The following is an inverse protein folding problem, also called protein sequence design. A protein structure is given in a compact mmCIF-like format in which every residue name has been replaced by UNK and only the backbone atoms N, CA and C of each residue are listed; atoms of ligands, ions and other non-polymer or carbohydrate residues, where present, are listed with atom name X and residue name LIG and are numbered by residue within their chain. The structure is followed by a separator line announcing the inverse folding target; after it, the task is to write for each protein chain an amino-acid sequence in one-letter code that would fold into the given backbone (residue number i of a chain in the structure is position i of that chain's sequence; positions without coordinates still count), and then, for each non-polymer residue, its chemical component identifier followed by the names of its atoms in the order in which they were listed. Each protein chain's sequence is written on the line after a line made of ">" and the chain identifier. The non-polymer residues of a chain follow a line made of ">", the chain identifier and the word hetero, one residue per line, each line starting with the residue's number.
data_IF_099002030719
#
_entry.id   IF_099002030719
#
_cell.length_a   1.000
_cell.length_b   1.000
_cell.length_c   1.000
_cell.angle_alpha   90.00
_cell.angle_beta   90.00
_cell.angle_gamma   90.00
#
_symmetry.space_group_name_H-M   'P 1'
#
loop_
_entity.id
_entity.type
_entity.pdbx_description
1 polymer ?
#
# COMPACT_ATOMS: atom_id res chain seq x y z
N UNK A 1 3.56 -22.87 1.43
CA UNK A 1 5.08 -23.04 1.47
C UNK A 1 5.40 -22.85 2.91
N UNK A 2 6.88 -23.72 3.63
CA UNK A 2 7.25 -23.31 4.41
C UNK A 2 8.08 -22.53 4.71
N UNK A 3 8.11 -21.34 5.93
CA UNK A 3 9.45 -20.77 6.05
C UNK A 3 10.47 -21.49 5.52
N UNK A 4 11.56 -20.56 4.58
CA UNK A 4 12.90 -20.34 4.76
C UNK A 4 14.01 -20.53 5.98
N UNK A 5 14.46 -21.48 6.85
CA UNK A 5 15.00 -21.11 7.99
C UNK A 5 16.07 -19.84 7.95
N UNK A 6 16.47 -19.17 8.70
CA UNK A 6 17.03 -17.93 8.75
C UNK A 6 18.54 -17.74 8.36
N UNK A 7 19.13 -17.85 7.72
CA UNK A 7 20.38 -17.69 7.30
C UNK A 7 20.60 -18.45 6.05
N UNK A 8 19.88 -19.33 5.73
CA UNK A 8 20.23 -20.16 4.33
C UNK A 8 19.72 -19.69 3.20
N UNK A 9 20.74 -19.96 2.39
CA UNK A 9 20.58 -19.41 0.89
C UNK A 9 19.19 -18.79 0.55
N UNK A 10 18.29 -19.64 0.15
CA UNK A 10 17.01 -19.17 0.36
C UNK A 10 16.39 -18.17 0.96
N UNK A 11 16.84 -17.87 2.35
CA UNK A 11 16.06 -17.03 3.37
C UNK A 11 16.80 -16.04 2.79
N UNK A 12 17.92 -15.70 2.73
CA UNK A 12 19.13 -14.36 2.16
C UNK A 12 18.27 -14.14 0.84
N UNK A 13 17.84 -15.01 -0.34
CA UNK A 13 17.43 -14.62 -1.41
C UNK A 13 15.94 -13.61 -1.36
N UNK A 14 15.58 -14.34 -0.77
CA UNK A 14 14.24 -13.86 0.08
C UNK A 14 14.47 -12.94 0.31
N UNK A 15 15.02 -12.23 1.49
CA UNK A 15 15.22 -10.91 2.20
C UNK A 15 16.16 -9.97 0.85
N UNK A 16 16.65 -10.12 0.30
CA UNK A 16 17.43 -8.98 -0.88
C UNK A 16 15.72 -8.98 -1.61
N UNK A 17 15.14 -9.99 -2.33
CA UNK A 17 14.22 -9.78 -2.82
C UNK A 17 13.06 -9.07 -2.08
N UNK A 18 12.93 -9.37 -0.95
CA UNK A 18 12.04 -7.98 -0.03
C UNK A 18 12.62 -6.56 0.55
N UNK A 19 13.73 -6.08 -0.16
CA UNK A 19 14.57 -5.21 0.16
C UNK A 19 14.12 -4.20 -0.81
N UNK A 20 13.77 -2.80 -1.01
CA UNK A 20 13.36 -2.17 -1.43
C UNK A 20 11.87 -1.88 -1.59
N UNK A 21 11.45 -0.64 -2.59
CA UNK A 21 9.76 -0.50 -3.27
C UNK A 21 9.23 -1.63 -4.06
N UNK A 22 8.60 -2.44 -3.18
CA UNK A 22 8.04 -3.30 -4.23
C UNK A 22 7.05 -2.68 -5.33
N UNK A 23 6.21 -3.19 -6.14
CA UNK A 23 5.84 -2.58 -7.11
C UNK A 23 3.90 -2.61 -6.17
N UNK A 24 3.94 -1.04 -5.71
CA UNK A 24 2.49 -0.97 -5.22
C UNK A 24 1.10 -1.58 -6.50
N UNK A 25 1.41 -2.53 -7.62
CA UNK A 25 0.40 -3.04 -7.92
C UNK A 25 -0.56 -4.50 -6.96
N UNK A 26 0.41 -4.58 -5.94
CA UNK A 26 0.67 -5.86 -5.64
C UNK A 26 0.04 -5.36 -3.60
N UNK A 27 -0.08 -4.55 -3.85
CA UNK A 27 -0.65 -3.96 -2.03
C UNK A 27 -1.61 -4.10 -1.69
N UNK A 28 -2.36 -4.40 -0.54
CA UNK A 28 -3.70 -4.70 -0.29
C UNK A 28 -3.90 -3.43 1.23
N UNK A 29 -4.18 -2.71 0.61
CA UNK A 29 -4.70 -1.36 1.48
C UNK A 29 -5.16 -2.42 2.94
N UNK A 30 -6.54 -2.64 2.58
CA UNK A 30 -7.35 -2.77 3.80
C UNK A 30 -6.44 -3.45 5.00
N UNK A 31 -5.32 -4.73 4.49
CA UNK A 31 -4.69 -5.18 5.30
C UNK A 31 -3.24 -4.89 5.47
N UNK A 32 -3.17 -3.41 5.15
CA UNK A 32 -1.62 -2.90 4.94
C UNK A 32 -0.70 -3.84 4.85
N UNK A 33 -0.66 -4.70 3.42
CA UNK A 33 -0.13 -5.74 2.99
C UNK A 33 0.76 -5.92 1.92
N UNK A 34 1.63 -5.83 1.61
CA UNK A 34 2.63 -5.76 0.42
C UNK A 34 2.63 -7.39 0.04
N UNK A 35 2.06 -7.79 -0.97
CA UNK A 35 2.27 -9.02 -1.72
C UNK A 35 3.35 -8.63 -2.93
N UNK A 36 4.26 -9.58 -2.88
CA UNK A 36 5.75 -9.78 -3.52
C UNK A 36 5.47 -9.73 -5.60
N UNK A 37 4.17 -10.44 -5.80
CA UNK A 37 3.53 -10.88 -6.90
C UNK A 37 2.32 -11.06 -7.20
N UNK A 38 1.43 -11.05 -8.83
CA UNK A 38 0.22 -11.02 -8.86
C UNK A 38 0.11 -12.61 -7.67
N UNK A 39 0.84 -13.54 -7.50
CA UNK A 39 0.16 -14.57 -7.23
C UNK A 39 0.07 -14.55 -5.73
N UNK A 40 0.75 -13.96 -5.03
CA UNK A 40 0.63 -14.07 -3.71
C UNK A 40 -0.42 -12.69 -3.40
N UNK A 41 -0.37 -11.90 -3.99
CA UNK A 41 -1.77 -10.96 -4.17
C UNK A 41 -3.16 -11.99 -4.31
N UNK A 42 -3.37 -12.82 -5.27
CA UNK A 42 -4.22 -13.76 -5.50
C UNK A 42 -4.55 -14.57 -3.96
N UNK A 43 -3.54 -15.32 -3.61
CA UNK A 43 -3.37 -15.80 -2.42
C UNK A 43 -3.43 -15.25 -1.11
N UNK A 44 -3.71 -14.33 -1.14
CA UNK A 44 -3.46 -13.07 -0.24
C UNK A 44 -5.39 -13.00 0.08
N UNK A 45 -6.27 -12.72 -1.23
CA UNK A 45 -7.06 -11.91 -1.60
C UNK A 45 -8.05 -13.31 -1.08
N UNK A 46 -7.77 -14.52 -1.02
CA UNK A 46 -8.08 -15.83 -0.75
C UNK A 46 -8.09 -16.13 0.15
N UNK A 47 -7.15 -16.09 1.58
CA UNK A 47 -7.08 -16.07 2.42
C UNK A 47 -8.07 -15.57 3.80
N UNK A 48 -8.52 -16.49 4.64
CA UNK A 48 -9.89 -16.31 5.58
C UNK A 48 -9.26 -15.25 6.31
N UNK A 49 -8.23 -14.87 7.02
CA UNK A 49 -7.83 -13.26 7.25
C UNK A 49 -8.43 -12.23 6.25
N UNK A 50 -8.25 -12.49 5.09
CA UNK A 50 -8.31 -11.62 4.63
C UNK A 50 -9.66 -11.06 4.60
N UNK A 51 -10.87 -12.36 3.89
CA UNK A 51 -11.81 -12.31 4.01
C UNK A 51 -12.59 -11.96 4.87
N UNK A 52 -12.24 -12.34 6.23
CA UNK A 52 -12.95 -12.04 7.68
C UNK A 52 -12.83 -10.19 8.03
N UNK A 53 -11.33 -9.43 7.36
CA UNK A 53 -11.38 -8.62 7.44
C UNK A 53 -12.26 -7.45 6.73
N UNK A 54 -12.66 -7.73 5.33
CA UNK A 54 -13.46 -7.83 4.44
C UNK A 54 -14.75 -7.87 4.72
N UNK A 55 -15.52 -8.77 4.81
CA UNK A 55 -16.56 -8.99 6.21
C UNK A 55 -16.87 -7.84 7.08
N UNK A 56 -16.08 -7.45 7.82
CA UNK A 56 -16.47 -6.17 8.76
C UNK A 56 -15.87 -4.84 8.22
N UNK A 57 -15.31 -4.64 7.03
CA UNK A 57 -15.04 -3.68 6.33
C UNK A 57 -16.42 -3.52 5.28
N UNK A 58 -16.88 -4.41 4.79
CA UNK A 58 -18.45 -4.42 4.31
C UNK A 58 -19.59 -3.69 4.99
N UNK A 59 -19.79 -3.54 5.80
CA UNK A 59 -20.76 -3.06 6.39
C UNK A 59 -20.51 -1.47 6.99
N UNK A 60 -19.09 -0.85 6.48
CA UNK A 60 -18.92 0.51 6.63
C UNK A 60 -18.09 1.10 5.71
N UNK A 61 -18.32 0.08 4.21
CA UNK A 61 -17.34 0.37 3.19
C UNK A 61 -17.30 1.76 2.94
N UNK A 62 -18.74 2.60 2.74
CA UNK A 62 -18.61 4.11 2.51
C UNK A 62 -17.48 4.71 3.33
N UNK A 63 -17.73 4.49 4.72
CA UNK A 63 -16.84 5.53 5.34
C UNK A 63 -15.59 5.22 5.53
N UNK A 64 -15.09 3.98 5.46
CA UNK A 64 -13.83 3.51 4.96
C UNK A 64 -12.74 4.01 4.02
N UNK A 65 -14.04 3.92 2.91
CA UNK A 65 -13.27 5.12 1.61
C UNK A 65 -12.88 5.97 1.45
N UNK A 66 -13.66 6.96 2.40
CA UNK A 66 -13.83 8.13 2.92
C UNK A 66 -12.46 8.58 3.62
N UNK A 67 -12.50 8.06 4.80
CA UNK A 67 -11.47 7.86 5.82
C UNK A 67 -10.28 8.20 4.89
N UNK A 68 -9.68 6.89 4.13
CA UNK A 68 -8.56 6.49 3.03
C UNK A 68 -8.55 7.97 2.50
N UNK A 69 -9.39 8.59 1.49
CA UNK A 69 -9.46 10.06 0.84
C UNK A 69 -9.17 10.83 2.02
N UNK A 70 -9.63 11.37 3.12
CA UNK A 70 -9.06 12.25 3.72
C UNK A 70 -7.86 11.93 4.48
N UNK A 71 -7.14 10.75 4.57
CA UNK A 71 -5.66 10.43 4.69
C UNK A 71 -4.81 10.60 3.90
N UNK A 72 -5.48 10.40 2.54
CA UNK A 72 -4.33 10.68 1.25
C UNK A 72 -4.29 12.49 1.23
N UNK A 73 -5.52 13.05 0.76
CA UNK A 73 -5.56 14.47 0.70
C UNK A 73 -4.49 14.65 1.85
N UNK A 74 -4.69 14.95 3.10
CA UNK A 74 -3.86 15.24 4.00
C UNK A 74 -2.52 15.18 3.93
N UNK A 75 -1.89 14.09 3.67
CA UNK A 75 -0.56 13.98 3.20
C UNK A 75 -0.18 14.01 2.39
N UNK A 76 -0.84 14.36 0.97
CA UNK A 76 0.02 15.37 -0.25
C UNK A 76 -0.54 16.30 -0.25
N UNK A 77 -1.76 17.14 0.72
CA UNK A 77 -1.34 18.84 1.02
C UNK A 77 0.07 18.99 1.51
N UNK A 78 0.01 18.25 2.77
CA UNK A 78 1.50 18.44 3.78
C UNK A 78 2.78 18.64 2.99
N UNK A 79 2.98 17.16 1.70
CA UNK A 79 3.85 17.16 0.97
C UNK A 79 4.01 18.04 0.07
N UNK A 80 2.86 18.77 -0.46
CA UNK A 80 2.60 19.45 -1.49
C UNK A 80 3.45 20.95 -0.57
N UNK A 81 2.75 21.24 0.85
CA UNK A 81 3.37 22.23 1.52
C UNK A 81 4.46 22.72 1.77
N UNK A 82 5.22 21.51 2.38
CA UNK A 82 6.65 21.29 2.71
C UNK A 82 7.51 20.83 1.76
N UNK A 83 7.05 20.32 0.68
CA UNK A 83 8.68 20.30 -0.58
C UNK A 83 8.55 21.11 -1.00
N UNK A 84 7.20 21.90 -1.71
CA UNK A 84 7.20 22.59 -2.98
C UNK A 84 6.35 23.60 -2.52
N UNK A 85 5.92 24.63 -1.75
CA UNK A 85 5.35 25.42 -1.04
C UNK A 85 4.45 26.49 -2.34
N UNK A 86 4.67 26.91 -2.63
CA UNK A 86 3.57 27.72 -4.02
C UNK A 86 4.28 27.62 -5.34
N UNK A 87 5.20 26.88 -5.46
CA UNK A 87 5.64 26.24 -6.86
C UNK A 87 4.51 25.55 -7.57
N UNK A 88 4.42 25.87 -8.87
CA UNK A 88 3.65 24.60 -9.69
C UNK A 88 4.38 23.56 -9.63
N UNK A 89 3.71 22.49 -10.12
CA UNK A 89 4.45 21.42 -9.98
C UNK A 89 3.67 20.02 -10.45
N UNK A 90 3.60 18.70 -11.26
CA UNK A 90 2.99 18.27 -11.64
C UNK A 90 2.15 17.44 -10.45
N UNK A 91 1.00 16.89 -10.47
CA UNK A 91 0.75 16.24 -9.57
C UNK A 91 0.86 14.72 -9.09
N UNK A 92 1.37 14.31 -10.54
CA UNK A 92 2.20 12.62 -10.48
C UNK A 92 3.24 12.88 -9.93
N UNK A 93 4.12 14.33 -9.42
CA UNK A 93 5.29 13.88 -8.96
C UNK A 93 5.26 14.11 -7.18
N UNK A 94 4.41 14.90 -6.98
CA UNK A 94 3.67 14.79 -5.42
C UNK A 94 3.54 13.51 -4.89
N UNK A 95 2.37 12.97 -6.11
CA UNK A 95 1.92 11.63 -5.76
C UNK A 95 3.22 10.67 -5.69
N UNK A 96 4.11 10.78 -6.42
CA UNK A 96 5.66 9.98 -6.43
C UNK A 96 6.61 10.15 -5.14
N UNK A 97 6.27 11.47 -4.65
CA UNK A 97 7.25 11.35 -3.15
C UNK A 97 6.00 10.93 -2.25
N UNK A 98 4.65 11.05 -2.38
CA UNK A 98 3.82 10.15 -0.92
C UNK A 98 4.13 9.26 -1.04
N UNK A 99 4.05 8.73 -2.04
CA UNK A 99 4.12 7.00 -2.13
C UNK A 99 5.49 6.22 -1.81
N UNK A 100 6.69 6.94 -1.89
CA UNK A 100 8.35 6.36 -1.45
C UNK A 100 8.32 6.04 -0.31
N UNK A 101 6.93 6.34 1.08
CA UNK A 101 6.97 5.87 2.01
C UNK A 101 5.81 4.47 1.77
N UNK A 102 6.04 3.32 2.32
CA UNK A 102 5.80 2.63 2.41
C UNK A 102 4.22 2.09 3.13
N UNK A 103 4.31 2.95 4.53
CA UNK A 103 3.30 2.82 5.11
C UNK A 103 2.35 4.02 4.96
N UNK A 104 2.09 4.87 3.73
CA UNK A 104 1.38 5.91 3.28
C UNK A 104 0.08 5.23 2.51
N UNK A 105 -1.01 5.82 3.09
CA UNK A 105 -2.31 5.44 1.85
C UNK A 105 -2.41 5.68 0.54
N UNK A 106 -2.63 4.19 -0.22
CA UNK A 106 -2.35 4.91 -1.69
C UNK A 106 -3.62 5.65 -2.60
N UNK A 107 -3.41 5.82 -3.87
CA UNK A 107 -4.26 6.32 -4.38
C UNK A 107 -5.52 5.13 -5.00
N UNK A 108 -4.84 4.43 -5.01
CA UNK A 108 -5.42 3.00 -5.42
C UNK A 108 -7.04 2.83 -4.44
N UNK A 109 -7.05 3.61 -3.75
CA UNK A 109 -7.85 3.15 -2.37
C UNK A 109 -8.53 3.73 -2.18
N UNK A 110 -8.74 5.42 -2.87
CA UNK A 110 -9.17 6.48 -2.55
C UNK A 110 -10.47 6.25 -3.62
N UNK A 111 -11.39 7.50 -3.94
CA UNK A 111 -12.61 7.37 -5.05
C UNK A 111 -11.98 8.39 -5.81
N UNK A 112 -10.86 8.86 -5.37
CA UNK A 112 -9.74 9.40 -6.64
C UNK A 112 -9.12 9.02 -7.72
N UNK A 113 -9.55 7.69 -8.69
CA UNK A 113 -9.37 7.40 -9.67
C UNK A 113 -9.03 8.32 -11.01
#
# INVERSE_FOLDING_TARGET
>A
MPKAERGTPKDIANRSKAKGLQRLRWYCQMCSKQCRDENGMKCHMMSDSHLRMMAIFSQNAGTIVEDFSKQFEGIYLDTLRRCHGTKRVSANNIYQEVIRDKHHVHMNSTRCK
#
